data_IF_386806791492
#
_entry.id   IF_386806791492
#
_cell.length_a   1.000
_cell.length_b   1.000
_cell.length_c   1.000
_cell.angle_alpha   90.00
_cell.angle_beta   90.00
_cell.angle_gamma   90.00
#
_symmetry.space_group_name_H-M   'P 1'
#
loop_
_entity.id
_entity.type
_entity.pdbx_description
1 polymer ?
#
# COMPACT_ATOMS: atom_id res chain seq x y z
N UNK A 1 -16.60 13.69 -6.05
CA UNK A 1 -15.50 12.61 -5.40
C UNK A 1 -16.52 11.62 -4.29
N UNK A 2 -15.79 10.39 -4.70
CA UNK A 2 -16.26 9.09 -4.35
C UNK A 2 -15.45 8.77 -2.84
N UNK A 3 -16.62 9.42 -2.46
CA UNK A 3 -16.28 8.52 -0.54
C UNK A 3 -15.76 7.29 -0.55
N UNK A 4 -14.47 7.35 -0.11
CA UNK A 4 -13.86 5.93 0.03
C UNK A 4 -14.42 5.01 0.83
N UNK A 5 -15.01 4.00 0.47
CA UNK A 5 -15.38 2.80 1.19
C UNK A 5 -14.22 2.71 2.87
N UNK A 6 -14.81 2.97 3.80
CA UNK A 6 -14.43 3.35 5.12
C UNK A 6 -13.02 1.37 5.08
N UNK A 7 -12.28 1.53 5.89
CA UNK A 7 -11.74 0.07 5.99
C UNK A 7 -12.43 -0.25 7.27
N UNK A 8 -13.26 -1.40 7.30
CA UNK A 8 -13.58 -2.09 8.56
C UNK A 8 -12.89 -2.50 9.34
N UNK A 9 -13.28 -2.64 10.68
CA UNK A 9 -12.79 -3.04 11.60
C UNK A 9 -11.77 -4.23 11.79
N UNK A 10 -12.32 -5.06 10.75
CA UNK A 10 -11.51 -6.87 10.78
C UNK A 10 -10.57 -6.49 10.14
N UNK A 11 -10.64 -5.73 8.73
CA UNK A 11 -9.14 -5.18 7.90
C UNK A 11 -8.24 -4.47 8.69
N UNK A 12 -9.29 -3.50 9.56
CA UNK A 12 -7.63 -2.78 10.43
C UNK A 12 -6.99 -3.78 11.26
N UNK A 13 -7.63 -4.27 11.97
CA UNK A 13 -7.19 -5.46 12.86
C UNK A 13 -6.41 -6.25 12.70
N UNK A 14 -6.66 -6.71 11.12
CA UNK A 14 -5.74 -7.79 9.98
C UNK A 14 -4.38 -6.71 10.01
N UNK A 15 -4.71 -5.58 9.32
CA UNK A 15 -3.47 -5.03 8.97
C UNK A 15 -2.45 -4.37 10.01
N UNK A 16 -2.88 -4.58 11.52
CA UNK A 16 -2.16 -4.10 12.70
C UNK A 16 -1.27 -5.52 12.83
N UNK A 17 -1.51 -6.59 12.52
CA UNK A 17 -0.90 -7.95 12.83
C UNK A 17 0.46 -8.16 12.08
N UNK A 18 0.43 -6.84 10.82
CA UNK A 18 1.82 -6.77 9.63
C UNK A 18 2.48 -6.01 9.87
N UNK A 19 3.50 -5.43 11.28
CA UNK A 19 4.26 -4.52 11.16
C UNK A 19 5.71 -4.45 10.28
N UNK A 20 6.02 -5.24 9.54
CA UNK A 20 6.50 -5.15 8.53
C UNK A 20 6.25 -4.28 7.49
N UNK A 21 5.26 -4.56 7.42
CA UNK A 21 4.36 -3.86 5.58
C UNK A 21 3.50 -2.35 6.34
N UNK A 22 3.12 -2.53 7.67
CA UNK A 22 2.13 -1.67 8.12
C UNK A 22 2.55 -0.65 9.33
N UNK A 23 3.10 0.46 9.40
CA UNK A 23 3.58 1.08 10.74
C UNK A 23 1.95 1.55 11.57
N UNK A 24 0.99 1.83 10.89
CA UNK A 24 0.12 1.89 11.86
C UNK A 24 -1.36 1.98 10.95
N UNK A 25 -2.69 2.04 11.33
CA UNK A 25 -3.90 2.36 10.48
C UNK A 25 -4.51 3.58 11.48
N UNK A 26 -4.69 4.95 10.80
CA UNK A 26 -5.78 5.44 11.48
C UNK A 26 -6.82 5.96 10.90
N UNK A 27 -7.88 6.54 11.30
CA UNK A 27 -8.74 7.72 10.53
C UNK A 27 -9.14 6.64 9.22
N UNK A 28 -8.98 5.60 8.94
CA UNK A 28 -9.02 4.62 7.85
C UNK A 28 -8.10 5.20 6.53
N UNK A 29 -7.00 5.35 7.54
CA UNK A 29 -5.63 6.25 6.51
C UNK A 29 -4.52 4.99 7.19
N UNK A 30 -4.01 4.08 6.11
CA UNK A 30 -3.39 3.10 6.30
C UNK A 30 -1.68 3.93 5.75
N UNK A 31 -0.67 4.04 7.16
CA UNK A 31 0.70 4.38 6.85
C UNK A 31 1.50 3.44 6.46
N UNK A 32 1.96 2.53 5.33
CA UNK A 32 2.62 1.65 5.26
C UNK A 32 3.99 2.13 5.52
N UNK A 33 5.22 0.82 5.87
CA UNK A 33 6.65 1.43 6.45
C UNK A 33 7.47 2.08 5.17
N UNK A 34 8.53 2.45 5.42
CA UNK A 34 9.76 2.41 4.64
C UNK A 34 10.20 1.70 3.54
N UNK A 35 10.48 0.93 4.34
CA UNK A 35 10.75 -0.81 3.49
C UNK A 35 9.80 -1.10 2.38
N UNK A 36 8.78 -1.08 3.29
CA UNK A 36 7.65 -1.66 2.20
C UNK A 36 7.42 -1.16 1.00
N UNK A 37 7.49 -0.14 1.05
CA UNK A 37 7.30 1.44 -0.48
C UNK A 37 8.72 1.00 -1.09
N UNK A 38 9.73 1.04 -0.42
CA UNK A 38 11.12 0.83 -1.66
C UNK A 38 11.39 -0.30 -2.04
N UNK A 39 10.66 -1.57 -1.42
CA UNK A 39 10.44 -2.71 -1.93
C UNK A 39 9.15 -2.43 -3.53
N UNK A 40 8.60 -1.96 -2.51
CA UNK A 40 7.02 -1.99 -4.07
C UNK A 40 7.28 -1.38 -5.07
N UNK A 41 8.45 -0.39 -4.44
CA UNK A 41 8.24 0.58 -6.01
C UNK A 41 9.55 0.07 -6.72
N UNK A 42 10.19 -0.72 -6.11
CA UNK A 42 11.76 -0.91 -6.87
C UNK A 42 10.91 -2.39 -7.97
N UNK A 43 10.21 -3.10 -7.48
CA UNK A 43 9.52 -4.57 -8.14
C UNK A 43 8.47 -3.83 -8.87
N UNK A 44 7.66 -2.94 -8.71
CA UNK A 44 6.83 -2.48 -9.85
C UNK A 44 7.53 -1.41 -10.96
N UNK A 45 9.31 -1.05 -10.63
CA UNK A 45 10.05 -0.50 -11.67
C UNK A 45 10.71 -1.83 -12.09
N UNK A 46 10.34 -2.83 -12.17
CA UNK A 46 11.07 -4.40 -12.65
C UNK A 46 9.62 -4.79 -13.26
N UNK A 47 8.33 -4.18 -13.60
CA UNK A 47 7.66 -4.44 -14.53
C UNK A 47 6.58 -5.59 -13.47
N UNK A 48 6.60 -5.91 -12.27
CA UNK A 48 5.63 -6.41 -11.55
C UNK A 48 4.71 -5.32 -11.47
N UNK A 49 2.99 -6.26 -11.42
CA UNK A 49 2.03 -5.79 -11.55
C UNK A 49 1.74 -5.60 -9.77
N UNK A 50 0.95 -3.84 -9.67
CA UNK A 50 0.53 -3.75 -8.44
C UNK A 50 -0.23 -4.39 -7.37
N UNK A 51 -1.04 -5.09 -8.29
CA UNK A 51 -1.66 -5.66 -7.15
C UNK A 51 -0.61 -7.19 -7.11
N UNK A 52 0.28 -7.78 -7.76
CA UNK A 52 0.32 -8.93 -7.00
C UNK A 52 1.76 -8.32 -5.92
N UNK A 53 2.44 -7.29 -6.20
CA UNK A 53 3.55 -6.96 -5.16
C UNK A 53 2.89 -7.41 -3.62
N UNK A 54 1.62 -6.30 -3.72
CA UNK A 54 0.98 -6.49 -2.50
C UNK A 54 0.34 -6.97 -2.04
N UNK A 55 -0.59 -8.29 -2.97
CA UNK A 55 -0.71 -9.99 -2.34
C UNK A 55 0.28 -10.42 -2.11
N UNK A 56 1.49 -10.91 -2.24
CA UNK A 56 2.34 -11.04 -2.08
C UNK A 56 3.24 -11.06 -0.65
N UNK A 57 2.45 -9.34 -0.26
CA UNK A 57 3.18 -9.08 1.24
C UNK A 57 1.54 -9.06 2.39
N UNK A 58 0.79 -10.01 1.72
CA UNK A 58 -0.80 -10.17 2.70
C UNK A 58 -1.83 -9.04 2.26
N UNK A 59 -1.64 -8.27 1.47
CA UNK A 59 -2.42 -6.90 1.51
C UNK A 59 -3.07 -6.54 0.35
N UNK A 60 -3.75 -7.75 -0.77
CA UNK A 60 -3.83 -7.60 -1.76
C UNK A 60 -5.57 -7.02 -2.13
N UNK A 61 -6.11 -6.28 -3.21
CA UNK A 61 -7.00 -6.05 -2.93
C UNK A 61 -8.27 -6.80 -2.62
N UNK A 62 -8.03 -8.06 -2.17
CA UNK A 62 -9.41 -8.28 -1.27
C UNK A 62 -9.22 -7.49 -0.44
N UNK A 63 -7.92 -7.47 0.57
CA UNK A 63 -8.02 -6.58 1.99
C UNK A 63 -8.54 -5.00 1.60
N UNK A 64 -7.30 -4.33 0.93
CA UNK A 64 -7.38 -2.88 0.83
C UNK A 64 -7.99 -2.67 -0.52
N UNK A 65 -8.48 -2.95 -1.21
CA UNK A 65 -9.21 -2.60 -2.14
C UNK A 65 -7.88 -2.09 -4.12
N UNK A 66 -8.57 -2.24 -4.85
CA UNK A 66 -7.70 -2.20 -6.23
C UNK A 66 -7.54 -0.62 -6.13
N UNK A 67 -8.25 0.30 -5.94
CA UNK A 67 -8.35 1.64 -5.95
C UNK A 67 -7.01 2.43 -4.93
N UNK A 68 -7.42 1.61 -3.80
CA UNK A 68 -5.71 1.74 -2.92
C UNK A 68 -4.59 1.79 -3.51
N UNK A 69 -4.24 -0.21 -3.60
CA UNK A 69 -3.13 -0.62 -4.67
C UNK A 69 -2.33 0.95 -5.77
N UNK A 70 -3.56 0.92 -6.69
CA UNK A 70 -3.32 1.85 -7.88
C UNK A 70 -2.49 3.47 -7.42
N UNK A 71 -3.38 3.90 -6.04
CA UNK A 71 -3.19 5.39 -5.67
C UNK A 71 -1.87 5.50 -4.94
N UNK A 72 -1.52 4.10 -3.63
CA UNK A 72 -0.42 4.02 -3.56
C UNK A 72 1.21 3.88 -4.60
N UNK A 73 0.79 3.02 -4.97
CA UNK A 73 1.69 2.82 -6.19
C UNK A 73 2.41 4.43 -7.16
N UNK A 74 0.72 5.03 -7.19
CA UNK A 74 1.28 5.98 -8.40
C UNK A 74 1.89 7.10 -7.49
N UNK A 75 1.38 7.67 -5.99
CA UNK A 75 1.81 8.48 -5.28
C UNK A 75 3.48 8.33 -5.12
N UNK A 76 3.76 7.05 -5.09
CA UNK A 76 5.13 6.56 -4.23
C UNK A 76 6.33 6.26 -5.73
N UNK A 77 5.45 6.67 -6.33
CA UNK A 77 6.61 7.12 -7.79
C UNK A 77 6.91 8.06 -8.03
N UNK A 78 5.82 9.58 -8.00
CA UNK A 78 6.02 10.62 -7.96
C UNK A 78 6.76 11.28 -7.25
N UNK A 79 7.03 10.84 -5.81
CA UNK A 79 7.21 10.96 -4.65
C UNK A 79 9.52 10.59 -5.14
N UNK A 80 9.40 9.74 -5.50
CA UNK A 80 11.02 8.89 -6.15
C UNK A 80 11.79 9.47 -7.33
N UNK A 81 10.28 9.91 -8.36
CA UNK A 81 11.41 10.59 -9.13
C UNK A 81 11.67 12.12 -8.92
N UNK A 82 11.03 12.48 -7.88
CA UNK A 82 11.28 14.63 -7.25
C UNK A 82 12.60 14.37 -6.63
N UNK A 83 13.31 13.12 -5.92
CA UNK A 83 14.35 13.12 -5.17
C UNK A 83 15.15 11.87 -5.92
N UNK A 84 16.05 12.50 -6.61
CA UNK A 84 16.84 11.20 -7.02
C UNK A 84 17.88 10.73 -6.09
N UNK A 85 18.11 9.14 -5.45
CA UNK A 85 19.16 9.19 -4.43
C UNK A 85 20.79 9.73 -5.52
#
# INVERSE_FOLDING_TARGET
MTSGKKLDRETVDYLRTLPEIVRRVQGGRIYYTNSFRTQATARYAMGDRPVDIFRDNGIGPEVIGYKRIERCIARWKETRTNYPQ
#
